data_IF_514304679303
#
_entry.id   IF_514304679303
#
_cell.length_a   1.000
_cell.length_b   1.000
_cell.length_c   1.000
_cell.angle_alpha   90.00
_cell.angle_beta   90.00
_cell.angle_gamma   90.00
#
_symmetry.space_group_name_H-M   'P 1'
#
loop_
_entity.id
_entity.type
_entity.pdbx_description
1 polymer ?
#
# COMPACT_ATOMS: atom_id res chain seq x y z
N UNK A 1 -17.26 -3.35 -12.03
CA UNK A 1 -16.76 -4.72 -11.93
C UNK A 1 -15.72 -4.61 -10.92
N UNK A 2 -15.62 -4.77 -9.83
CA UNK A 2 -14.24 -4.82 -9.18
C UNK A 2 -13.69 -6.18 -9.16
N UNK A 3 -13.96 -6.67 -10.29
CA UNK A 3 -13.26 -8.87 -10.49
C UNK A 3 -12.05 -8.57 -11.27
N UNK A 4 -11.54 -7.32 -11.87
CA UNK A 4 -10.29 -7.49 -12.41
C UNK A 4 -9.54 -6.15 -12.56
N UNK A 5 -9.37 -5.95 -11.02
CA UNK A 5 -7.91 -5.18 -10.32
C UNK A 5 -6.53 -6.27 -9.88
N UNK A 6 -5.82 -6.67 -11.29
CA UNK A 6 -5.00 -7.23 -11.25
C UNK A 6 -3.75 -7.24 -10.34
N UNK A 7 -2.77 -7.37 -9.94
CA UNK A 7 -1.55 -7.05 -9.39
C UNK A 7 -1.14 -5.69 -9.61
N UNK A 8 -0.87 -5.70 -10.67
CA UNK A 8 -0.36 -4.56 -11.50
C UNK A 8 -1.07 -3.27 -11.73
N UNK A 9 -2.41 -3.46 -11.31
CA UNK A 9 -3.36 -2.06 -11.49
C UNK A 9 -3.41 -1.38 -10.01
N UNK A 10 -2.98 -2.07 -9.01
CA UNK A 10 -2.55 -1.78 -7.34
C UNK A 10 -1.13 -0.83 -7.74
N UNK A 11 -0.42 -1.81 -7.96
CA UNK A 11 1.12 -1.37 -7.68
C UNK A 11 1.20 0.08 -9.09
N UNK A 12 0.66 0.08 -10.04
CA UNK A 12 1.19 0.87 -11.13
C UNK A 12 -0.25 2.26 -10.56
N UNK A 13 -0.94 2.49 -9.76
CA UNK A 13 -1.83 3.45 -9.26
C UNK A 13 -0.60 4.27 -7.89
N UNK A 14 -0.39 3.05 -6.95
CA UNK A 14 0.85 3.57 -5.77
C UNK A 14 2.30 4.25 -6.38
N UNK A 15 2.86 3.75 -7.57
CA UNK A 15 3.76 4.26 -8.44
C UNK A 15 3.43 5.89 -8.70
N UNK A 16 2.50 5.80 -9.54
CA UNK A 16 1.48 6.65 -10.31
C UNK A 16 1.30 8.33 -8.98
N UNK A 17 0.91 7.92 -7.63
CA UNK A 17 0.80 8.84 -6.87
C UNK A 17 2.28 9.14 -6.32
N UNK A 18 3.21 8.27 -5.80
CA UNK A 18 4.43 8.64 -5.91
C UNK A 18 4.88 9.75 -6.64
N UNK A 19 4.58 9.12 -7.60
CA UNK A 19 5.57 10.15 -9.26
C UNK A 19 4.75 11.37 -9.39
N UNK A 20 3.55 11.79 -9.20
CA UNK A 20 3.01 12.60 -9.38
C UNK A 20 3.31 14.11 -8.03
N UNK A 21 3.16 13.01 -6.77
CA UNK A 21 4.03 13.76 -5.36
C UNK A 21 5.20 14.42 -5.72
N UNK A 22 6.49 13.69 -6.21
CA UNK A 22 7.64 14.08 -6.59
C UNK A 22 7.36 15.37 -7.69
N UNK A 23 6.79 15.26 -8.40
CA UNK A 23 6.66 15.84 -9.46
C UNK A 23 5.63 17.57 -9.50
N UNK A 24 5.30 17.33 -8.28
CA UNK A 24 4.63 18.81 -7.95
C UNK A 24 5.65 19.18 -6.66
N UNK A 25 5.93 18.66 -6.05
CA UNK A 25 7.33 18.99 -5.14
C UNK A 25 8.37 19.66 -5.96
N UNK A 26 8.76 19.19 -6.77
CA UNK A 26 10.08 19.61 -7.71
C UNK A 26 9.69 21.01 -8.60
N UNK A 27 8.06 21.11 -9.49
CA UNK A 27 7.61 22.18 -9.92
C UNK A 27 7.25 23.67 -8.99
N UNK A 28 6.69 23.10 -7.50
CA UNK A 28 6.50 24.11 -7.06
C UNK A 28 7.42 24.54 -5.55
N UNK A 29 8.67 23.64 -6.06
CA UNK A 29 9.90 24.03 -4.80
C UNK A 29 9.41 23.70 -3.61
N UNK A 30 8.41 22.83 -3.28
CA UNK A 30 8.12 22.71 -2.00
C UNK A 30 8.52 21.16 -0.97
N UNK A 31 8.90 21.41 -0.27
CA UNK A 31 9.21 20.14 0.79
C UNK A 31 7.77 19.46 1.01
N UNK A 32 8.29 18.21 1.38
CA UNK A 32 7.25 17.11 1.50
C UNK A 32 7.66 16.37 2.71
N UNK A 33 6.76 16.36 3.47
CA UNK A 33 6.98 15.77 5.53
C UNK A 33 6.06 14.82 5.05
N UNK A 34 6.55 13.58 5.82
CA UNK A 34 5.26 12.29 5.47
C UNK A 34 4.76 11.92 6.78
N UNK A 35 3.62 11.75 7.37
CA UNK A 35 3.72 11.47 8.55
C UNK A 35 2.72 10.09 8.32
N UNK A 36 3.28 9.19 9.33
CA UNK A 36 2.35 7.51 8.96
C UNK A 36 2.27 7.49 10.41
N UNK A 37 0.53 7.55 10.97
CA UNK A 37 0.00 7.81 11.86
C UNK A 37 -0.08 6.48 12.37
N UNK A 38 -0.25 5.65 11.50
CA UNK A 38 -1.30 4.04 12.21
C UNK A 38 0.08 2.74 11.08
N UNK A 39 -0.26 3.14 9.84
CA UNK A 39 0.27 2.39 8.99
C UNK A 39 0.94 2.88 7.88
N UNK A 40 1.70 3.15 7.39
CA UNK A 40 2.86 3.08 6.07
C UNK A 40 3.30 1.58 5.82
N UNK A 41 2.58 0.68 5.37
CA UNK A 41 3.27 -0.61 4.69
C UNK A 41 3.19 -0.54 3.42
N UNK A 42 3.92 -1.66 2.64
CA UNK A 42 3.49 -1.84 1.33
C UNK A 42 3.21 -0.76 0.42
N UNK A 43 2.74 -0.58 -0.42
CA UNK A 43 2.29 0.59 -1.24
C UNK A 43 1.60 1.74 -0.35
N UNK A 44 1.71 1.84 0.75
CA UNK A 44 1.80 3.16 2.05
C UNK A 44 3.18 3.51 1.83
N UNK A 45 3.96 2.57 2.49
CA UNK A 45 5.64 2.66 2.09
C UNK A 45 6.12 3.39 0.72
N UNK A 46 5.31 2.73 -0.32
CA UNK A 46 5.54 3.09 -1.64
C UNK A 46 5.69 4.97 -1.38
N UNK A 47 4.52 5.05 -1.42
CA UNK A 47 4.03 6.27 -1.29
C UNK A 47 4.64 7.21 -0.31
N UNK A 48 4.61 6.78 0.64
CA UNK A 48 5.59 7.64 1.96
C UNK A 48 7.09 7.79 1.20
N UNK A 49 7.78 7.06 0.64
CA UNK A 49 8.98 7.30 -0.22
C UNK A 49 8.53 8.19 -0.89
N UNK A 50 7.86 9.42 -1.22
CA UNK A 50 7.27 10.36 -2.27
C UNK A 50 7.98 11.67 -1.10
N UNK A 51 8.20 11.20 0.60
CA UNK A 51 9.02 11.92 1.35
C UNK A 51 10.20 12.55 1.09
N UNK A 52 9.93 14.10 1.45
CA UNK A 52 12.01 13.80 1.57
C UNK A 52 12.06 13.98 3.26
N UNK A 53 11.23 13.45 3.76
CA UNK A 53 10.99 13.83 5.68
C UNK A 53 10.50 13.10 5.48
N UNK A 54 10.50 11.56 6.18
CA UNK A 54 9.06 10.55 6.87
C UNK A 54 9.09 10.43 8.36
N UNK A 55 8.17 10.56 8.73
CA UNK A 55 8.11 11.00 10.56
C UNK A 55 6.86 9.42 10.60
N UNK A 56 7.32 9.10 11.79
CA UNK A 56 5.78 7.95 12.33
C UNK A 56 5.82 7.89 13.76
N UNK A 57 4.36 7.28 14.48
CA UNK A 57 4.84 7.05 15.84
C UNK A 57 5.15 6.29 15.85
N UNK A 58 5.91 5.42 17.40
CA UNK A 58 7.01 4.63 17.45
C UNK A 58 6.19 3.15 17.57
N UNK A 59 4.88 3.32 17.21
CA UNK A 59 4.18 1.92 17.64
C UNK A 59 3.54 1.83 15.89
N UNK A 60 3.66 3.05 14.61
CA UNK A 60 2.84 2.81 13.53
C UNK A 60 3.96 1.94 12.94
N UNK A 61 2.85 0.71 11.72
CA UNK A 61 3.82 -0.37 11.07
C UNK A 61 4.17 0.53 10.19
N UNK A 62 5.13 -0.12 9.88
CA UNK A 62 6.22 0.81 8.41
C UNK A 62 6.85 -1.15 7.64
N UNK A 63 7.20 -0.78 6.06
CA UNK A 63 7.80 -1.85 6.32
C UNK A 63 6.74 -2.10 5.39
N UNK A 64 6.94 -3.85 5.06
CA UNK A 64 6.43 -4.77 4.31
C UNK A 64 6.79 -4.81 2.21
N UNK A 65 7.80 -4.01 2.64
CA UNK A 65 8.66 -4.08 1.12
C UNK A 65 8.65 -5.41 0.03
N UNK A 66 7.88 -6.00 -0.34
CA UNK A 66 7.19 -6.63 -0.88
C UNK A 66 6.18 -6.57 -2.33
N UNK A 67 6.05 -7.73 -2.68
CA UNK A 67 5.02 -8.28 -3.38
C UNK A 67 4.35 -9.56 -3.45
N UNK A 68 2.63 -9.56 -3.11
CA UNK A 68 2.12 -10.81 -2.48
C UNK A 68 0.98 -10.51 -4.14
N UNK A 69 0.94 -12.04 -4.50
CA UNK A 69 -0.27 -12.44 -4.78
C UNK A 69 -1.11 -13.85 -4.33
N UNK A 70 -2.30 -13.57 -4.00
CA UNK A 70 -3.04 -14.45 -3.43
C UNK A 70 -4.25 -14.73 -3.54
N UNK A 71 -4.73 -16.11 -3.76
CA UNK A 71 -5.97 -16.89 -4.59
C UNK A 71 -6.43 -17.65 -3.76
N UNK A 72 -7.71 -18.05 -4.29
CA UNK A 72 -8.08 -19.64 -3.71
C UNK A 72 -8.18 -20.49 -4.62
N UNK A 73 -7.94 -21.90 -4.74
CA UNK A 73 -8.25 -22.79 -5.87
C UNK A 73 -9.66 -23.68 -5.37
N UNK A 74 -10.36 -23.30 -6.53
CA UNK A 74 -11.89 -24.13 -6.61
C UNK A 74 -12.13 -24.89 -6.70
N UNK A 75 -11.20 -25.62 -8.10
CA UNK A 75 -11.41 -26.91 -8.94
C UNK A 75 -11.80 -28.20 -8.19
N UNK A 76 -11.21 -28.63 -6.84
CA UNK A 76 -12.17 -29.63 -6.23
C UNK A 76 -13.60 -29.49 -5.44
N UNK A 77 -13.66 -27.80 -5.52
CA UNK A 77 -14.77 -27.86 -4.95
C UNK A 77 -15.87 -28.30 -6.01
N UNK A 78 -15.58 -27.62 -6.89
CA UNK A 78 -16.92 -27.34 -8.24
C UNK A 78 -17.31 -28.86 -8.52
N UNK A 79 -15.79 -29.57 -8.54
CA UNK A 79 -15.91 -30.93 -9.14
C UNK A 79 -17.33 -32.10 -8.16
N UNK A 80 -16.77 -31.53 -7.05
CA UNK A 80 -17.92 -32.17 -5.84
C UNK A 80 -19.28 -31.61 -6.15
N UNK A 81 -19.32 -30.91 -6.47
CA UNK A 81 -20.94 -29.78 -6.84
C UNK A 81 -21.60 -30.03 -7.87
N UNK A 82 -20.60 -31.26 -8.84
CA UNK A 82 -21.00 -31.38 -10.04
C UNK A 82 -21.07 -30.17 -11.04
N UNK A 83 -20.46 -29.30 -10.94
CA UNK A 83 -20.36 -28.01 -11.64
C UNK A 83 -19.32 -28.01 -12.77
N UNK A 84 -18.84 -27.41 -13.39
CA UNK A 84 -17.84 -27.72 -14.68
C UNK A 84 -17.61 -26.55 -15.65
N UNK A 85 -16.62 -26.04 -15.04
CA UNK A 85 -15.90 -24.77 -15.94
C UNK A 85 -15.85 -24.88 -17.57
N UNK A 86 -15.80 -24.36 -17.98
CA UNK A 86 -16.17 -23.98 -19.28
C UNK A 86 -15.29 -22.76 -20.38
N UNK A 87 -14.04 -22.87 -20.58
CA UNK A 87 -13.42 -21.69 -20.95
C UNK A 87 -13.01 -21.54 -22.13
N UNK A 88 -13.30 -20.33 -23.68
CA UNK A 88 -12.90 -20.85 -24.72
C UNK A 88 -12.08 -19.10 -24.72
N UNK A 89 -10.91 -19.43 -25.38
CA UNK A 89 -10.41 -18.12 -25.49
C UNK A 89 -9.64 -18.09 -26.46
N UNK A 90 -9.32 -16.56 -27.15
CA UNK A 90 -8.41 -16.44 -28.21
C UNK A 90 -7.19 -16.23 -27.78
N UNK A 91 -6.48 -16.74 -27.91
CA UNK A 91 -4.72 -16.83 -27.20
C UNK A 91 -4.49 -17.53 -26.06
N UNK A 92 -3.37 -18.49 -26.26
CA UNK A 92 -3.08 -19.81 -25.41
C UNK A 92 -2.68 -19.55 -24.23
N UNK A 93 -2.37 -18.11 -23.73
CA UNK A 93 -2.39 -17.81 -22.37
C UNK A 93 -3.58 -16.82 -21.95
N UNK A 94 -4.60 -16.97 -22.05
CA UNK A 94 -5.81 -16.19 -21.66
C UNK A 94 -6.46 -16.18 -20.52
N UNK A 95 -5.67 -18.01 -19.92
CA UNK A 95 -6.94 -17.89 -18.64
C UNK A 95 -5.78 -18.53 -17.89
N UNK A 96 -4.81 -17.56 -17.55
CA UNK A 96 -3.98 -17.76 -16.58
C UNK A 96 -4.37 -17.53 -15.09
N UNK A 97 -3.88 -18.74 -14.04
CA UNK A 97 -4.17 -18.74 -12.92
C UNK A 97 -6.03 -18.49 -12.58
N UNK A 98 -6.76 -19.41 -13.64
CA UNK A 98 -8.26 -19.43 -13.39
C UNK A 98 -8.78 -20.12 -11.99
N UNK A 99 -8.77 -19.83 -10.78
CA UNK A 99 -9.41 -20.31 -9.49
C UNK A 99 -10.45 -21.32 -9.26
N UNK A 100 -11.09 -21.87 -11.11
CA UNK A 100 -11.59 -22.60 -10.71
C UNK A 100 -11.02 -24.29 -11.83
N UNK A 101 -9.73 -23.81 -12.43
CA UNK A 101 -8.97 -24.40 -13.29
C UNK A 101 -7.66 -24.95 -12.10
N UNK A 102 -6.87 -25.86 -12.95
CA UNK A 102 -5.62 -26.81 -11.78
C UNK A 102 -4.12 -25.78 -12.12
N UNK A 103 -3.60 -25.44 -11.76
CA UNK A 103 -3.03 -24.35 -11.43
C UNK A 103 -1.73 -25.06 -12.90
N UNK A 104 -0.95 -24.23 -13.43
CA UNK A 104 0.14 -24.62 -14.26
C UNK A 104 1.41 -24.09 -13.98
N UNK A 105 2.51 -24.88 -14.21
CA UNK A 105 3.73 -24.50 -13.60
C UNK A 105 4.33 -23.47 -14.40
N UNK A 106 3.94 -22.89 -15.43
CA UNK A 106 4.06 -21.93 -16.57
C UNK A 106 3.53 -20.63 -16.61
N UNK A 107 2.21 -20.70 -15.86
CA UNK A 107 1.46 -19.87 -15.46
C UNK A 107 1.98 -19.00 -13.75
N UNK A 108 2.85 -19.88 -13.04
CA UNK A 108 2.85 -19.57 -11.49
C UNK A 108 4.63 -18.98 -11.95
N UNK A 109 5.55 -19.51 -13.02
CA UNK A 109 6.23 -18.95 -13.34
C UNK A 109 6.42 -17.47 -14.30
N UNK A 110 5.22 -17.48 -15.07
CA UNK A 110 5.29 -15.83 -15.36
C UNK A 110 5.07 -14.93 -14.03
N UNK A 111 4.06 -15.45 -13.47
CA UNK A 111 3.61 -14.83 -12.38
C UNK A 111 4.65 -13.87 -11.16
N UNK A 112 5.43 -15.29 -10.97
CA UNK A 112 6.63 -14.94 -10.28
C UNK A 112 8.02 -13.98 -10.79
N UNK A 113 7.68 -14.18 -12.45
CA UNK A 113 8.65 -12.83 -12.94
C UNK A 113 8.03 -11.80 -12.71
N UNK A 114 7.01 -11.13 -13.45
CA UNK A 114 6.08 -9.95 -12.90
C UNK A 114 6.37 -9.43 -11.18
N UNK A 115 6.28 -10.83 -10.49
CA UNK A 115 6.47 -10.18 -9.02
C UNK A 115 7.70 -9.60 -8.77
N UNK A 116 8.85 -10.43 -9.47
CA UNK A 116 9.95 -9.89 -8.94
C UNK A 116 10.17 -8.56 -10.02
N UNK A 117 10.15 -8.20 -11.12
CA UNK A 117 10.14 -7.08 -11.56
C UNK A 117 9.64 -6.04 -10.71
N UNK A 118 8.05 -6.15 -10.17
CA UNK A 118 7.53 -5.47 -9.17
C UNK A 118 8.36 -5.11 -8.26
N UNK A 119 9.02 -5.93 -7.02
CA UNK A 119 10.05 -6.15 -6.42
C UNK A 119 11.05 -5.01 -6.38
N UNK A 120 11.31 -5.60 -7.77
CA UNK A 120 12.58 -4.92 -8.00
C UNK A 120 12.42 -2.94 -8.03
N UNK A 121 11.22 -2.70 -8.66
CA UNK A 121 11.28 -1.63 -9.04
C UNK A 121 10.32 -0.87 -7.68
N UNK A 122 9.80 -1.63 -6.64
CA UNK A 122 9.63 -1.04 -5.25
C UNK A 122 11.31 -0.59 -4.94
N UNK A 123 11.84 -1.97 -4.62
CA UNK A 123 13.49 -1.71 -4.01
C UNK A 123 14.34 -0.17 -4.33
N UNK A 124 14.30 0.17 -5.71
CA UNK A 124 14.93 1.18 -6.13
C UNK A 124 14.15 2.56 -5.90
N UNK A 125 12.80 2.55 -5.83
CA UNK A 125 12.02 3.68 -5.00
C UNK A 125 12.57 4.03 -3.76
N UNK A 126 12.78 2.98 -2.83
CA UNK A 126 12.93 2.98 -1.29
C UNK A 126 14.57 3.09 -1.07
N UNK A 127 15.31 2.57 -2.08
CA UNK A 127 16.78 3.14 -2.16
C UNK A 127 16.86 4.39 -2.60
N UNK A 128 16.32 4.71 -3.20
CA UNK A 128 16.65 6.41 -4.27
C UNK A 128 15.91 7.35 -3.07
N UNK A 129 14.66 7.25 -2.47
CA UNK A 129 14.64 7.67 -1.30
C UNK A 129 15.28 7.93 0.21
N UNK A 130 15.85 6.66 0.25
CA UNK A 130 16.02 6.77 1.35
C UNK A 130 17.66 6.31 1.40
N UNK A 131 18.15 6.09 0.47
CA UNK A 131 19.91 6.33 -0.02
C UNK A 131 20.75 6.12 1.11
N UNK A 132 21.22 7.39 1.40
CA UNK A 132 22.46 7.14 2.58
C UNK A 132 21.60 6.98 4.09
N UNK A 133 20.30 6.87 4.41
CA UNK A 133 19.50 7.08 5.24
C UNK A 133 19.28 5.77 6.13
N UNK A 134 19.88 4.60 4.69
CA UNK A 134 19.22 3.03 4.95
C UNK A 134 20.89 2.66 5.88
N UNK A 135 20.26 1.86 7.15
CA UNK A 135 21.40 1.76 7.98
C UNK A 135 21.66 0.21 7.17
N UNK A 136 23.24 0.20 7.52
CA UNK A 136 23.21 -1.89 6.94
C UNK A 136 23.30 -2.35 8.52
N UNK A 137 21.90 -3.55 8.21
CA UNK A 137 21.52 -4.70 9.43
C UNK A 137 21.32 -5.99 9.23
N UNK A 138 21.48 -6.79 9.76
CA UNK A 138 21.46 -8.03 9.64
C UNK A 138 20.07 -8.39 9.34
N UNK A 139 18.87 -7.79 9.63
CA UNK A 139 17.86 -7.79 8.74
C UNK A 139 17.76 -7.33 7.35
N UNK A 140 17.24 -8.37 6.88
CA UNK A 140 17.02 -8.15 5.33
C UNK A 140 15.63 -7.35 4.82
N UNK A 141 15.60 -6.39 4.67
CA UNK A 141 14.56 -4.81 4.57
C UNK A 141 13.89 -5.18 2.82
N UNK A 142 14.12 -5.63 2.73
CA UNK A 142 13.58 -6.26 1.12
C UNK A 142 12.85 -7.31 1.15
N UNK A 143 12.98 -8.61 1.97
CA UNK A 143 12.05 -9.67 2.45
C UNK A 143 10.14 -9.21 2.48
N UNK A 144 9.89 -8.28 2.40
CA UNK A 144 8.52 -8.16 2.94
C UNK A 144 7.93 -8.31 4.76
N UNK A 145 9.36 -8.22 5.31
CA UNK A 145 8.46 -7.59 6.57
C UNK A 145 8.48 -6.09 7.13
N UNK A 146 7.89 -6.56 8.17
CA UNK A 146 7.64 -4.84 8.47
C UNK A 146 7.87 -4.22 10.00
N UNK A 147 7.73 -3.37 10.53
CA UNK A 147 8.78 -3.15 11.64
C UNK A 147 7.61 -2.04 12.29
N UNK A 148 8.17 -2.05 13.68
CA UNK A 148 7.14 -0.80 14.28
C UNK A 148 7.92 0.63 14.16
N UNK A 149 7.31 1.38 13.78
CA UNK A 149 8.00 2.82 13.85
C UNK A 149 9.30 3.47 14.61
N UNK A 150 9.63 2.54 15.22
CA UNK A 150 11.12 2.45 16.24
C UNK A 150 11.97 1.60 15.76
N UNK A 151 11.54 0.29 15.15
CA UNK A 151 12.72 -0.11 14.45
C UNK A 151 13.02 0.72 13.55
N UNK A 152 12.06 0.99 12.28
CA UNK A 152 11.69 1.39 11.15
C UNK A 152 12.72 2.70 11.43
N UNK A 153 13.00 3.71 12.37
CA UNK A 153 13.52 4.33 12.86
C UNK A 153 15.04 4.19 12.55
N UNK A 154 15.67 2.99 13.32
CA UNK A 154 16.69 2.40 13.45
C UNK A 154 17.22 1.34 12.22
N UNK A 155 16.45 1.41 11.54
CA UNK A 155 16.79 0.76 10.03
C UNK A 155 17.11 1.85 8.98
N UNK A 156 16.57 2.84 9.40
CA UNK A 156 16.81 4.21 8.47
C UNK A 156 15.34 4.29 7.33
N UNK A 157 14.62 3.38 7.59
CA UNK A 157 13.21 3.27 7.23
C UNK A 157 12.41 4.98 6.73
N UNK A 158 12.52 5.19 8.01
CA UNK A 158 11.84 6.76 8.51
C UNK A 158 12.91 7.78 9.35
N UNK A 159 12.68 9.10 9.44
CA UNK A 159 13.54 9.69 9.71
C UNK A 159 13.90 10.00 11.19
N UNK A 160 12.54 10.17 11.83
CA UNK A 160 12.08 10.33 13.02
C UNK A 160 10.65 9.85 13.58
N UNK A 161 10.76 9.80 15.02
CA UNK A 161 9.46 9.30 15.75
C UNK A 161 8.94 10.79 16.14
N UNK A 162 7.63 11.26 15.54
CA UNK A 162 6.94 11.93 16.08
C UNK A 162 5.25 12.01 14.95
N UNK A 163 4.29 13.38 15.55
CA UNK A 163 3.22 13.33 15.37
C UNK A 163 3.02 14.88 14.20
N UNK A 164 2.38 14.97 13.64
CA UNK A 164 2.56 16.19 12.50
C UNK A 164 2.44 17.41 13.40
N UNK A 165 1.88 18.09 14.47
CA UNK A 165 2.09 19.20 15.43
C UNK A 165 3.13 19.36 15.88
N UNK A 166 3.64 18.31 16.13
CA UNK A 166 4.83 18.62 17.13
C UNK A 166 5.69 18.19 16.38
N UNK A 167 6.01 17.86 15.35
CA UNK A 167 7.60 18.43 14.44
C UNK A 167 7.02 19.42 13.87
N UNK A 168 5.86 19.83 12.87
CA UNK A 168 5.78 20.82 12.01
C UNK A 168 5.84 22.48 12.88
N UNK A 169 5.70 22.01 14.18
CA UNK A 169 5.84 23.67 14.78
C UNK A 169 7.46 23.47 15.89
N UNK A 170 7.94 22.24 15.65
CA UNK A 170 9.39 22.50 15.71
C UNK A 170 10.20 22.93 14.86
N UNK A 171 9.88 22.54 13.90
CA UNK A 171 10.66 23.39 12.88
C UNK A 171 10.51 24.26 12.09
N UNK A 172 9.14 24.77 12.00
CA UNK A 172 8.09 26.15 11.68
C UNK A 172 7.88 27.04 12.85
N UNK A 173 8.25 26.31 13.93
CA UNK A 173 8.23 27.63 14.96
C UNK A 173 6.40 27.53 15.53
N UNK A 174 6.17 27.72 16.47
CA UNK A 174 4.56 27.55 17.22
C UNK A 174 3.68 28.24 16.59
N UNK A 175 4.11 29.54 15.94
CA UNK A 175 2.84 30.34 15.45
C UNK A 175 2.42 29.47 13.85
N UNK A 176 3.21 28.48 13.48
CA UNK A 176 2.52 27.49 11.96
C UNK A 176 1.45 27.30 12.14
N UNK A 177 0.87 28.21 10.74
CA UNK A 177 -0.45 27.73 10.12
C UNK A 177 -0.62 26.46 9.55
N UNK A 178 -1.07 25.44 10.17
CA UNK A 178 -1.26 23.97 9.39
C UNK A 178 -2.80 24.56 9.18
N UNK A 179 -2.64 24.10 7.64
CA UNK A 179 -4.31 24.69 6.76
C UNK A 179 -4.55 22.45 5.99
N UNK A 180 -5.40 22.53 6.92
CA UNK A 180 -6.14 21.08 6.30
C UNK A 180 -7.07 21.09 4.74
N UNK A 181 -6.36 20.06 4.25
CA UNK A 181 -7.01 20.25 2.72
C UNK A 181 -7.74 18.79 2.44
N UNK A 182 -9.14 18.79 3.51
CA UNK A 182 -9.73 17.47 3.52
C UNK A 182 -10.82 17.82 1.95
N UNK A 183 -10.98 16.67 1.60
CA UNK A 183 -12.56 16.16 0.66
C UNK A 183 -13.62 17.16 1.13
N UNK A 184 -14.03 17.74 0.46
CA UNK A 184 -15.41 18.21 1.18
C UNK A 184 -16.69 17.19 0.84
N UNK A 185 -17.14 16.43 1.72
CA UNK A 185 -18.58 15.51 1.50
C UNK A 185 -19.31 16.59 0.85
N UNK A 186 -20.18 15.45 0.13
CA UNK A 186 -20.73 16.11 -0.68
C UNK A 186 -21.84 16.90 0.24
N UNK A 187 -23.09 17.74 -0.32
CA UNK A 187 -23.95 17.98 0.37
C UNK A 187 -24.75 16.93 0.71
N UNK A 188 -24.95 16.13 -0.50
CA UNK A 188 -25.87 14.74 -0.23
C UNK A 188 -25.16 14.02 0.87
N UNK A 189 -24.13 13.51 0.74
CA UNK A 189 -24.01 12.73 1.55
C UNK A 189 -23.53 13.27 3.25
N UNK A 190 -23.75 14.35 3.49
CA UNK A 190 -24.18 15.31 4.75
C UNK A 190 -25.44 15.30 4.94
N UNK A 191 -26.55 14.62 4.08
CA UNK A 191 -27.98 15.06 4.28
C UNK A 191 -28.77 13.11 4.24
N UNK A 192 -27.69 12.21 4.00
CA UNK A 192 -27.62 11.02 4.34
C UNK A 192 -27.31 10.52 5.36
N UNK A 193 -25.64 10.86 6.24
CA UNK A 193 -24.84 10.68 7.25
C UNK A 193 -26.23 10.92 8.42
N UNK A 194 -27.23 11.89 8.54
CA UNK A 194 -28.36 12.40 9.48
C UNK A 194 -29.17 11.39 10.20
N UNK A 195 -29.25 10.42 9.20
CA UNK A 195 -30.02 9.28 9.38
C UNK A 195 -29.75 8.30 9.56
N UNK A 196 -28.54 7.73 9.78
CA UNK A 196 -27.25 6.29 9.08
C UNK A 196 -26.37 6.22 10.06
N UNK A 197 -25.89 6.83 10.79
CA UNK A 197 -25.11 7.17 12.02
C UNK A 197 -24.39 5.86 12.29
N UNK A 198 -25.65 4.72 12.31
CA UNK A 198 -24.53 3.06 12.77
C UNK A 198 -24.78 1.87 11.11
N UNK A 199 -24.83 2.69 10.26
CA UNK A 199 -24.45 1.87 9.07
C UNK A 199 -23.36 2.79 8.50
N UNK A 200 -22.83 3.83 8.97
CA UNK A 200 -21.38 4.11 8.59
C UNK A 200 -20.21 3.58 9.72
N UNK A 201 -21.07 3.52 10.87
CA UNK A 201 -19.99 3.17 11.66
C UNK A 201 -19.49 1.64 11.31
N UNK A 202 -20.59 0.64 11.06
CA UNK A 202 -20.65 -0.47 10.15
C UNK A 202 -19.73 -0.81 9.16
N UNK A 203 -20.29 -0.05 8.34
CA UNK A 203 -19.01 0.63 6.98
C UNK A 203 -17.71 0.81 7.09
N UNK A 204 -17.36 1.47 8.32
CA UNK A 204 -16.34 1.76 8.67
C UNK A 204 -14.94 0.79 9.49
N UNK A 205 -15.74 -0.10 10.25
CA UNK A 205 -15.52 -0.89 10.94
C UNK A 205 -15.33 -1.81 9.66
N UNK A 206 -15.90 -2.44 9.20
CA UNK A 206 -15.64 -3.12 7.81
C UNK A 206 -14.59 -3.28 6.70
N UNK A 207 -14.77 -1.84 6.17
CA UNK A 207 -13.42 -1.28 5.69
C UNK A 207 -11.89 -1.38 6.72
N UNK A 208 -12.07 -0.93 7.94
CA UNK A 208 -10.58 -1.27 9.09
C UNK A 208 -10.58 -2.70 9.28
N UNK A 209 -11.33 -3.20 9.35
CA UNK A 209 -11.38 -5.15 9.39
C UNK A 209 -11.00 -5.30 8.19
N UNK A 210 -11.30 -4.85 6.68
CA UNK A 210 -10.56 -5.19 5.65
C UNK A 210 -9.27 -5.04 5.44
N UNK A 211 -8.39 -3.86 5.93
CA UNK A 211 -7.43 -3.58 6.01
C UNK A 211 -6.79 -4.08 6.50
N UNK A 212 -6.97 -4.80 7.87
CA UNK A 212 -5.94 -5.15 8.76
C UNK A 212 -5.70 -6.49 8.59
N UNK A 213 -6.95 -7.54 7.76
CA UNK A 213 -6.54 -8.43 7.16
C UNK A 213 -6.11 -8.51 5.97
N UNK A 214 -5.88 -7.81 5.45
CA UNK A 214 -4.87 -7.82 4.07
C UNK A 214 -3.48 -7.66 4.43
N UNK A 215 -3.24 -7.85 5.68
CA UNK A 215 -2.06 -7.48 6.49
C UNK A 215 -1.77 -8.75 7.16
N UNK A 216 -2.30 -9.62 7.75
CA UNK A 216 -2.55 -10.49 8.51
C UNK A 216 -2.98 -10.66 9.52
N UNK A 217 -2.88 -9.68 10.21
CA UNK A 217 -3.15 -9.02 11.69
C UNK A 217 -5.58 -9.14 11.95
#
# INVERSE_FOLDING_TARGET
SNASRGLGDVYKRQHLIYSLIRQQAKKNKKKVIVFAEDVAASGGYLIACAGDEIYANSSSIIGSIGVIYSSFGFTELIKKIGVERRVHTAGKNKSTLDPFLDEKKEDIERLKNIQLDLHKDFIEVVEKSRSSKLKKSEVELFSGEFWSGRKAKDLGLIDDIGNANQILREKFGEDVVIKKFEKSKSWLSKKLSSSNDHVDQLANILEEKSVWQKYGL
#
